data_IF_614076647763
#
_entry.id   IF_614076647763
#
_cell.length_a   1.000
_cell.length_b   1.000
_cell.length_c   1.000
_cell.angle_alpha   90.00
_cell.angle_beta   90.00
_cell.angle_gamma   90.00
#
_symmetry.space_group_name_H-M   'P 1'
#
loop_
_entity.id
_entity.type
_entity.pdbx_description
1 polymer ?
#
# COMPACT_ATOMS: atom_id res chain seq x y z
N UNK A 1 -46.09 -35.68 4.60
CA UNK A 1 -46.39 -35.39 3.34
C UNK A 1 -47.26 -33.88 3.63
N UNK A 2 -46.21 -32.77 3.58
CA UNK A 2 -46.60 -31.60 2.60
C UNK A 2 -47.50 -30.57 3.14
N UNK A 3 -47.25 -29.57 3.75
CA UNK A 3 -47.16 -28.71 2.89
C UNK A 3 -45.65 -27.39 3.95
N UNK A 4 -44.40 -27.40 3.45
CA UNK A 4 -43.93 -26.41 3.94
C UNK A 4 -44.28 -25.39 3.00
N UNK A 5 -45.54 -24.59 3.17
CA UNK A 5 -46.25 -23.13 2.34
C UNK A 5 -44.63 -22.24 2.48
N UNK A 6 -44.19 -22.03 1.58
CA UNK A 6 -42.95 -20.82 1.10
C UNK A 6 -43.85 -19.68 1.14
N UNK A 7 -43.93 -19.20 2.70
CA UNK A 7 -44.38 -17.88 2.91
C UNK A 7 -43.50 -16.77 1.46
N UNK A 8 -45.03 -16.66 0.43
CA UNK A 8 -43.90 -15.42 -0.26
C UNK A 8 -43.09 -14.20 0.17
N UNK A 9 -43.97 -13.99 1.09
CA UNK A 9 -43.26 -12.73 1.90
C UNK A 9 -41.44 -13.11 2.74
N UNK A 10 -41.76 -14.30 3.17
CA UNK A 10 -40.21 -14.99 3.31
C UNK A 10 -39.12 -15.19 1.89
N UNK A 11 -39.67 -15.46 0.82
CA UNK A 11 -38.99 -15.67 -0.42
C UNK A 11 -38.58 -14.46 -1.17
N UNK A 12 -39.46 -13.17 -0.88
CA UNK A 12 -39.07 -12.10 -1.63
C UNK A 12 -38.01 -11.59 -0.76
N UNK A 13 -38.41 -11.94 0.97
CA UNK A 13 -37.25 -10.93 1.38
C UNK A 13 -35.70 -11.93 1.36
N UNK A 14 -35.75 -13.05 1.36
CA UNK A 14 -34.29 -14.01 0.94
C UNK A 14 -33.52 -13.36 -0.16
N UNK A 15 -34.97 -12.80 -1.21
CA UNK A 15 -34.07 -13.03 -2.90
C UNK A 15 -34.03 -11.28 -2.08
N UNK A 16 -34.33 -10.77 -2.16
CA UNK A 16 -33.77 -8.96 -1.37
C UNK A 16 -32.47 -9.04 -0.82
N UNK A 17 -32.63 -9.85 0.28
CA UNK A 17 -31.23 -9.97 0.88
C UNK A 17 -29.97 -10.51 0.17
N UNK A 18 -30.06 -11.60 -0.85
CA UNK A 18 -29.06 -11.97 -1.74
C UNK A 18 -28.46 -11.20 -2.39
N UNK A 19 -29.33 -10.62 -3.30
CA UNK A 19 -29.06 -9.50 -4.07
C UNK A 19 -28.38 -7.49 -3.69
N UNK A 20 -28.69 -7.82 -2.15
CA UNK A 20 -27.79 -6.39 -1.30
C UNK A 20 -26.26 -7.11 -0.99
N UNK A 21 -26.38 -8.66 -0.64
CA UNK A 21 -25.01 -8.82 -0.77
C UNK A 21 -24.03 -9.64 -1.78
N UNK A 22 -24.79 -9.63 -3.08
CA UNK A 22 -24.39 -9.51 -4.21
C UNK A 22 -24.09 -8.34 -4.67
N UNK A 23 -24.59 -7.27 -4.46
CA UNK A 23 -24.25 -5.64 -4.69
C UNK A 23 -23.06 -5.58 -3.96
N UNK A 24 -23.02 -5.76 -2.59
CA UNK A 24 -21.79 -5.39 -1.54
C UNK A 24 -20.98 -6.23 -1.95
N UNK A 25 -21.12 -7.77 -2.45
CA UNK A 25 -19.63 -8.04 -3.03
C UNK A 25 -18.81 -7.86 -3.94
N UNK A 26 -19.87 -6.80 -5.00
CA UNK A 26 -19.25 -6.55 -6.50
C UNK A 26 -18.70 -5.19 -6.09
N UNK A 27 -19.08 -4.49 -4.74
CA UNK A 27 -18.38 -2.95 -4.39
C UNK A 27 -17.42 -3.30 -4.08
N UNK A 28 -16.94 -4.15 -3.10
CA UNK A 28 -16.24 -4.60 -2.50
C UNK A 28 -15.17 -5.13 -3.35
N UNK A 29 -15.25 -6.19 -4.30
CA UNK A 29 -14.14 -6.63 -5.51
C UNK A 29 -13.50 -5.20 -6.16
N UNK A 30 -14.67 -4.37 -6.62
CA UNK A 30 -14.06 -3.08 -7.13
C UNK A 30 -13.48 -1.68 -6.35
N UNK A 31 -13.67 -2.11 -5.18
CA UNK A 31 -12.59 -1.24 -4.07
C UNK A 31 -11.44 -2.06 -4.05
N UNK A 32 -11.30 -3.16 -3.99
CA UNK A 32 -9.90 -4.00 -3.44
C UNK A 32 -9.22 -4.28 -5.14
N UNK A 33 -10.09 -4.32 -5.67
CA UNK A 33 -9.45 -3.75 -7.77
C UNK A 33 -8.60 -2.56 -7.91
N UNK A 34 -9.46 -1.39 -7.31
CA UNK A 34 -8.83 -0.25 -7.26
C UNK A 34 -7.82 -0.11 -6.58
N UNK A 35 -7.85 -0.10 -5.51
CA UNK A 35 -6.27 -0.18 -4.30
C UNK A 35 -5.37 -0.65 -4.99
N UNK A 36 -5.26 -2.05 -5.53
CA UNK A 36 -4.31 -2.68 -6.05
C UNK A 36 -3.97 -1.98 -7.20
N UNK A 37 -4.52 -1.58 -8.19
CA UNK A 37 -4.61 -0.70 -9.46
C UNK A 37 -3.65 0.84 -9.08
N UNK A 38 -4.17 1.50 -7.80
CA UNK A 38 -3.70 2.63 -7.62
C UNK A 38 -2.30 2.18 -6.92
N UNK A 39 -1.91 1.38 -6.20
CA UNK A 39 -0.37 1.15 -5.57
C UNK A 39 0.24 0.91 -6.46
N UNK A 40 -0.27 0.09 -7.40
CA UNK A 40 1.02 -0.27 -8.24
C UNK A 40 1.17 1.14 -9.33
N UNK A 41 -0.20 1.60 -9.83
CA UNK A 41 0.49 3.31 -10.42
C UNK A 41 1.24 3.97 -9.89
N UNK A 42 0.96 4.48 -8.45
CA UNK A 42 2.02 4.86 -7.14
C UNK A 42 3.48 4.36 -7.74
N UNK A 43 3.28 3.35 -7.23
CA UNK A 43 4.53 2.19 -7.07
C UNK A 43 5.82 2.85 -8.77
N UNK A 44 4.96 2.55 -9.99
CA UNK A 44 5.48 3.16 -10.96
C UNK A 44 5.55 4.77 -11.02
N UNK A 45 4.86 5.40 -10.91
CA UNK A 45 5.17 6.79 -10.58
C UNK A 45 6.30 7.02 -9.84
N UNK A 46 6.17 6.69 -8.41
CA UNK A 46 7.93 6.37 -7.60
C UNK A 46 9.24 6.54 -8.52
N UNK A 47 8.97 5.31 -9.22
CA UNK A 47 10.55 4.68 -9.69
C UNK A 47 10.45 5.74 -10.91
N UNK A 48 9.65 5.97 -11.49
CA UNK A 48 10.31 7.28 -12.45
C UNK A 48 10.15 8.59 -12.06
N UNK A 49 9.75 9.11 -10.99
CA UNK A 49 10.37 10.13 -10.54
C UNK A 49 11.76 10.14 -9.95
N UNK A 50 12.41 8.87 -9.03
CA UNK A 50 13.25 8.42 -8.65
C UNK A 50 13.73 8.31 -9.25
N UNK A 51 14.08 7.50 -10.48
CA UNK A 51 14.97 7.47 -11.55
C UNK A 51 15.67 8.88 -12.22
N UNK A 52 14.42 9.78 -12.83
CA UNK A 52 14.72 11.20 -13.51
C UNK A 52 15.23 12.15 -12.41
N UNK A 53 14.86 12.04 -10.93
CA UNK A 53 15.30 12.86 -9.55
C UNK A 53 16.80 12.16 -10.04
N UNK A 54 17.22 11.11 -9.29
CA UNK A 54 18.61 10.46 -9.38
C UNK A 54 19.51 10.92 -10.56
N UNK A 55 18.82 10.69 -11.72
CA UNK A 55 19.57 11.70 -13.05
C UNK A 55 20.29 12.81 -12.81
N UNK A 56 18.87 13.86 -12.85
CA UNK A 56 19.06 15.22 -12.70
C UNK A 56 19.99 15.84 -11.16
N UNK A 57 19.78 14.61 -9.94
CA UNK A 57 20.98 15.00 -9.10
C UNK A 57 22.43 14.41 -9.48
N UNK A 58 22.64 13.59 -10.03
CA UNK A 58 24.05 13.05 -10.75
C UNK A 58 24.95 14.19 -11.54
N UNK A 59 23.86 14.85 -12.61
CA UNK A 59 24.14 15.71 -13.56
C UNK A 59 24.61 16.87 -12.61
N UNK A 60 23.51 17.22 -12.02
CA UNK A 60 24.01 18.83 -10.31
C UNK A 60 25.36 18.39 -9.80
N UNK A 61 25.47 17.25 -9.68
CA UNK A 61 26.69 16.62 -8.88
C UNK A 61 27.98 17.06 -9.75
N UNK A 62 27.73 16.41 -10.58
CA UNK A 62 28.76 16.61 -11.99
C UNK A 62 29.10 18.03 -12.60
N UNK A 63 28.21 18.79 -12.61
CA UNK A 63 28.49 20.48 -12.47
C UNK A 63 28.77 21.07 -11.04
N UNK A 64 28.85 20.72 -10.02
CA UNK A 64 29.37 21.18 -9.03
C UNK A 64 30.65 21.39 -8.97
N UNK A 65 31.11 22.21 -8.11
CA UNK A 65 32.74 22.76 -8.06
C UNK A 65 33.07 21.92 -7.27
N UNK A 66 34.39 21.51 -7.08
CA UNK A 66 35.46 20.28 -6.82
C UNK A 66 35.65 20.55 -5.18
N UNK A 67 35.83 22.06 -4.58
CA UNK A 67 35.46 22.41 -3.35
C UNK A 67 34.24 21.76 -2.40
N UNK A 68 33.00 21.79 -3.48
CA UNK A 68 31.60 21.10 -2.35
C UNK A 68 32.25 19.83 -2.24
N UNK A 69 32.87 19.15 -3.08
CA UNK A 69 32.78 17.46 -3.26
C UNK A 69 33.32 16.80 -2.46
N UNK A 70 34.60 18.05 -1.92
CA UNK A 70 35.76 17.54 -0.90
C UNK A 70 34.93 17.43 0.45
N UNK A 71 33.88 18.12 0.97
CA UNK A 71 33.23 18.03 2.00
C UNK A 71 32.66 16.77 2.79
N UNK A 72 33.32 16.00 3.44
CA UNK A 72 33.13 14.47 3.99
C UNK A 72 31.50 14.65 4.47
N UNK A 73 30.73 15.46 5.10
CA UNK A 73 29.84 15.39 5.66
C UNK A 73 28.63 15.50 4.54
N UNK A 74 28.68 15.94 3.60
CA UNK A 74 27.94 15.69 2.25
C UNK A 74 27.75 14.75 1.74
N UNK A 75 29.03 13.41 1.76
CA UNK A 75 28.77 12.16 1.46
C UNK A 75 27.57 11.50 2.40
N UNK A 76 28.10 11.46 3.97
CA UNK A 76 27.09 11.19 4.54
C UNK A 76 25.70 11.37 4.50
N UNK A 77 25.27 12.74 3.87
CA UNK A 77 23.73 13.09 4.06
C UNK A 77 23.45 12.71 2.78
N UNK A 78 23.79 12.37 1.37
CA UNK A 78 23.66 12.15 0.19
C UNK A 78 23.07 10.26 0.64
N UNK A 79 24.36 9.79 1.49
CA UNK A 79 23.90 8.37 1.87
C UNK A 79 22.58 8.70 2.73
N UNK A 80 21.77 9.48 3.37
CA UNK A 80 20.76 8.99 4.07
C UNK A 80 20.08 9.62 3.65
N UNK A 81 19.86 10.67 2.07
CA UNK A 81 18.86 10.51 1.37
C UNK A 81 18.38 9.27 0.07
N UNK A 82 19.35 8.71 -0.13
CA UNK A 82 19.78 7.56 -0.97
C UNK A 82 18.88 6.77 -0.12
N UNK A 83 19.15 6.35 1.27
CA UNK A 83 18.40 5.09 2.40
C UNK A 83 17.08 5.42 2.40
N UNK A 84 17.21 6.77 2.81
CA UNK A 84 15.42 7.04 2.45
C UNK A 84 14.53 6.64 1.41
N UNK A 85 14.99 7.15 0.39
CA UNK A 85 14.50 6.81 -0.96
C UNK A 85 14.09 5.69 -1.08
N UNK A 86 15.36 4.65 -0.32
CA UNK A 86 15.44 3.13 -0.81
C UNK A 86 13.77 2.43 0.22
N UNK A 87 13.83 3.25 1.19
CA UNK A 87 12.85 3.35 2.55
C UNK A 87 11.37 3.23 1.80
N UNK A 88 10.94 4.93 0.94
CA UNK A 88 9.93 4.79 0.43
C UNK A 88 9.86 4.03 -0.65
N UNK A 89 10.31 3.36 -1.61
CA UNK A 89 10.14 2.22 -2.13
C UNK A 89 9.60 0.92 -1.91
N UNK A 90 10.99 0.67 -0.86
CA UNK A 90 10.15 -0.50 0.26
C UNK A 90 8.75 -0.18 0.42
N UNK A 91 8.16 0.80 1.38
CA UNK A 91 7.06 1.37 1.96
C UNK A 91 6.10 1.17 0.34
N UNK A 92 6.44 1.66 -0.97
CA UNK A 92 5.11 1.16 -1.85
C UNK A 92 4.96 -0.46 -2.51
N UNK A 93 6.06 -0.93 -2.21
CA UNK A 93 5.86 -2.47 -2.34
C UNK A 93 5.15 -3.48 -0.80
N UNK A 94 5.65 -2.72 -0.04
CA UNK A 94 4.75 -3.77 1.08
C UNK A 94 3.21 -2.99 0.69
N UNK A 95 3.29 -2.01 0.19
CA UNK A 95 1.55 -1.36 0.62
C UNK A 95 0.53 -2.17 -1.24
N UNK A 96 1.75 -2.52 -1.64
CA UNK A 96 0.91 -3.41 -3.23
C UNK A 96 0.48 -4.88 -2.64
N UNK A 97 1.91 -5.07 -2.22
CA UNK A 97 1.83 -6.58 -1.91
C UNK A 97 0.57 -7.07 -0.60
N UNK A 98 0.19 -5.90 0.04
CA UNK A 98 -1.09 -5.71 0.91
C UNK A 98 -2.46 -5.65 0.12
N UNK A 99 -2.41 -4.73 -0.75
CA UNK A 99 -3.11 -4.87 -1.75
C UNK A 99 -3.84 -6.04 -2.77
N UNK A 100 -2.59 -6.65 -3.39
CA UNK A 100 -2.91 -7.77 -3.82
C UNK A 100 -3.20 -8.89 -3.24
N UNK A 101 -2.49 -9.22 -1.94
CA UNK A 101 -3.40 -10.17 -1.14
C UNK A 101 -4.33 -10.21 -0.89
N UNK A 102 -4.83 -9.02 -0.70
CA UNK A 102 -6.28 -9.28 0.10
C UNK A 102 -7.30 -8.98 -1.24
N UNK A 103 -7.33 -9.05 -2.72
CA UNK A 103 -7.73 -8.71 -3.42
C UNK A 103 -7.85 -10.53 -4.10
N UNK A 104 -6.72 -10.97 -4.50
CA UNK A 104 -6.74 -12.54 -4.31
C UNK A 104 -7.20 -13.09 -3.41
N UNK A 105 -6.88 -13.32 -2.31
CA UNK A 105 -7.99 -14.01 -1.74
C UNK A 105 -9.56 -13.57 -1.29
N UNK A 106 -9.72 -12.62 -1.64
CA UNK A 106 -11.21 -11.95 -1.67
C UNK A 106 -11.73 -12.77 -2.88
N UNK A 107 -10.96 -12.67 -4.19
CA UNK A 107 -11.46 -13.45 -5.40
C UNK A 107 -11.35 -14.84 -5.37
N UNK A 108 -10.68 -15.70 -4.75
CA UNK A 108 -10.66 -16.66 -4.60
C UNK A 108 -11.56 -17.26 -4.02
N UNK A 109 -12.48 -16.52 -2.81
CA UNK A 109 -12.98 -16.77 -1.82
C UNK A 109 -14.73 -16.57 -2.28
N UNK A 110 -14.73 -15.71 -3.17
CA UNK A 110 -16.17 -16.11 -3.92
C UNK A 110 -16.04 -16.46 -5.11
N UNK A 111 -14.93 -16.62 -5.59
CA UNK A 111 -15.81 -17.55 -6.95
C UNK A 111 -15.87 -18.51 -7.22
N UNK A 112 -16.46 -19.43 -5.95
CA UNK A 112 -16.94 -20.90 -5.98
C UNK A 112 -18.12 -20.35 -5.45
N UNK A 113 -18.20 -19.17 -4.53
CA UNK A 113 -19.46 -18.37 -4.35
C UNK A 113 -20.76 -18.31 -5.68
N UNK A 114 -20.48 -18.09 -6.52
CA UNK A 114 -21.18 -17.64 -7.70
C UNK A 114 -21.21 -18.73 -8.69
N UNK A 115 -20.69 -20.67 -8.55
CA UNK A 115 -21.39 -21.35 -8.76
C UNK A 115 -22.29 -22.59 -8.36
N UNK A 116 -22.66 -21.79 -6.96
CA UNK A 116 -23.76 -22.56 -6.11
C UNK A 116 -24.59 -21.93 -6.08
N UNK A 117 -25.80 -22.47 -5.59
CA UNK A 117 -26.85 -21.73 -5.29
C UNK A 117 -26.74 -20.65 -3.45
N UNK A 118 -27.26 -19.81 -3.58
CA UNK A 118 -27.21 -18.93 -2.61
C UNK A 118 -27.46 -19.24 -1.56
N UNK A 119 -26.27 -19.44 -0.26
CA UNK A 119 -26.37 -19.66 0.75
C UNK A 119 -25.92 -18.44 2.11
N UNK A 120 -27.09 -18.17 2.60
CA UNK A 120 -26.52 -17.39 3.60
C UNK A 120 -25.19 -17.50 4.51
N UNK A 121 -25.69 -18.59 5.15
CA UNK A 121 -24.43 -19.06 6.00
C UNK A 121 -23.19 -18.63 5.51
N UNK A 122 -22.87 -19.43 4.06
CA UNK A 122 -21.76 -19.29 3.74
C UNK A 122 -21.14 -17.78 3.20
N UNK A 123 -22.35 -16.88 3.07
CA UNK A 123 -22.11 -16.21 2.63
C UNK A 123 -21.56 -15.02 3.84
N UNK A 124 -22.08 -15.11 4.81
CA UNK A 124 -21.61 -14.57 6.39
C UNK A 124 -20.19 -14.95 6.40
N UNK A 125 -19.95 -16.09 6.14
CA UNK A 125 -18.62 -16.51 6.98
C UNK A 125 -17.43 -16.12 5.86
N UNK A 126 -18.07 -16.24 4.68
CA UNK A 126 -17.20 -15.25 3.58
C UNK A 126 -16.43 -14.16 4.32
N UNK A 127 -17.69 -13.24 4.36
CA UNK A 127 -17.48 -11.63 4.72
C UNK A 127 -16.50 -11.66 6.03
N UNK A 128 -16.94 -12.19 7.33
CA UNK A 128 -16.30 -12.17 8.41
C UNK A 128 -14.81 -12.91 8.37
N UNK A 129 -14.45 -14.01 7.10
CA UNK A 129 -12.76 -14.21 6.59
C UNK A 129 -12.41 -13.12 6.23
N UNK A 130 -12.97 -12.05 5.45
CA UNK A 130 -12.66 -10.84 5.40
C UNK A 130 -12.31 -9.99 5.78
N UNK A 131 -12.77 -9.90 6.84
CA UNK A 131 -12.77 -8.78 8.08
C UNK A 131 -11.58 -9.21 8.48
N UNK A 132 -11.85 -10.34 9.10
CA UNK A 132 -10.30 -10.85 10.03
C UNK A 132 -8.95 -11.00 8.98
N UNK A 133 -9.05 -10.92 7.56
CA UNK A 133 -7.47 -10.63 7.19
C UNK A 133 -7.69 -9.28 7.01
N UNK A 134 -8.87 -8.09 6.75
CA UNK A 134 -8.37 -6.99 6.68
C UNK A 134 -7.48 -6.74 8.55
N UNK A 135 -8.49 -6.74 9.46
CA UNK A 135 -7.90 -6.12 10.75
C UNK A 135 -6.23 -7.46 10.86
N UNK A 136 -5.98 -8.56 10.06
CA UNK A 136 -4.91 -8.90 10.57
C UNK A 136 -3.62 -7.96 9.98
N UNK A 137 -3.77 -7.31 8.53
CA UNK A 137 -3.32 -6.80 8.05
C UNK A 137 -2.94 -5.27 8.63
N UNK A 138 -4.44 -5.25 9.51
CA UNK A 138 -4.33 -3.48 10.18
C UNK A 138 -3.35 -3.39 11.18
N UNK A 139 -3.46 -4.91 11.96
CA UNK A 139 -2.85 -4.73 13.37
C UNK A 139 -1.89 -5.80 13.03
N UNK A 140 -1.44 -5.95 12.22
CA UNK A 140 0.21 -7.05 12.61
C UNK A 140 1.54 -6.43 11.93
N UNK A 141 1.90 -7.70 11.69
CA UNK A 141 3.81 -6.74 10.91
C UNK A 141 3.55 -6.09 9.78
N UNK A 142 2.70 -6.59 8.94
CA UNK A 142 2.81 -5.57 8.09
C UNK A 142 2.88 -3.71 7.79
N UNK A 143 1.77 -3.54 8.60
CA UNK A 143 1.34 -2.30 8.76
C UNK A 143 2.35 -1.28 9.93
N UNK A 144 3.32 -2.23 10.75
CA UNK A 144 4.12 -2.04 11.18
C UNK A 144 5.09 -1.61 10.89
N UNK A 145 5.81 -2.40 9.89
CA UNK A 145 6.87 -2.53 8.68
C UNK A 145 6.42 -1.21 8.21
N UNK A 146 5.06 -0.86 7.03
CA UNK A 146 4.57 0.10 6.80
C UNK A 146 5.13 1.46 6.83
N UNK A 147 4.96 1.84 8.69
CA UNK A 147 5.05 3.12 9.51
C UNK A 147 6.56 2.94 9.70
N UNK A 148 7.22 1.93 10.31
CA UNK A 148 8.74 2.13 10.00
C UNK A 148 9.64 2.62 9.06
N UNK A 149 8.90 2.06 7.63
CA UNK A 149 9.68 2.41 5.97
C UNK A 149 9.34 3.94 5.84
N UNK A 150 7.84 4.19 6.26
CA UNK A 150 7.55 6.04 6.04
C UNK A 150 8.55 6.56 6.76
N UNK A 151 8.15 6.21 8.39
CA UNK A 151 8.78 7.24 9.42
C UNK A 151 10.30 7.51 9.34
N UNK A 152 10.71 6.21 8.99
CA UNK A 152 12.33 6.03 9.17
C UNK A 152 12.63 7.00 7.73
N UNK A 153 12.28 7.25 6.26
CA UNK A 153 12.18 7.63 5.28
C UNK A 153 12.21 9.08 5.95
N UNK A 154 11.43 9.43 6.34
CA UNK A 154 11.26 10.93 6.78
C UNK A 154 12.36 11.26 7.71
N UNK A 155 12.45 10.31 9.11
CA UNK A 155 14.02 10.33 9.77
C UNK A 155 14.91 10.75 9.07
N UNK A 156 15.23 9.72 7.91
CA UNK A 156 16.49 9.67 6.96
C UNK A 156 16.54 11.61 6.39
N UNK A 157 15.40 11.61 5.68
CA UNK A 157 15.14 12.82 4.72
C UNK A 157 15.71 14.32 5.85
N UNK A 158 15.23 14.14 7.21
CA UNK A 158 15.48 14.94 7.79
C UNK A 158 17.51 15.35 8.50
N UNK A 159 17.47 13.68 8.76
CA UNK A 159 19.42 13.97 8.91
C UNK A 159 19.88 14.06 7.71
N UNK A 160 19.87 14.13 6.97
CA UNK A 160 20.36 14.39 5.62
C UNK A 160 20.35 15.78 5.27
N UNK A 161 18.90 16.80 5.47
CA UNK A 161 19.07 18.32 5.71
C UNK A 161 20.01 18.58 6.32
N UNK A 162 20.37 17.96 7.91
CA UNK A 162 20.66 18.58 8.94
C UNK A 162 22.33 18.21 8.73
N UNK A 163 23.17 16.92 8.14
CA UNK A 163 24.29 16.71 7.76
C UNK A 163 24.65 17.86 6.92
N UNK A 164 23.99 17.84 5.48
CA UNK A 164 24.29 18.86 4.35
C UNK A 164 24.14 20.37 5.37
N UNK A 165 23.56 20.58 6.13
CA UNK A 165 23.60 22.14 6.66
C UNK A 165 25.15 22.31 7.24
N UNK A 166 25.08 21.40 8.13
CA UNK A 166 26.09 21.44 8.94
C UNK A 166 27.37 21.53 8.13
N UNK A 167 27.76 20.84 7.42
CA UNK A 167 28.77 20.85 6.28
C UNK A 167 28.74 21.95 5.70
N UNK A 168 28.05 22.48 5.28
CA UNK A 168 28.12 24.25 4.57
C UNK A 168 28.83 24.73 5.97
N UNK A 169 27.79 25.14 7.17
CA UNK A 169 28.33 25.91 8.00
C UNK A 169 29.64 26.13 8.44
N UNK A 170 29.97 24.62 8.64
CA UNK A 170 31.59 24.68 9.03
C UNK A 170 32.75 24.73 8.27
N UNK A 171 32.31 24.98 7.44
CA UNK A 171 33.14 24.74 5.92
C UNK A 171 33.74 26.56 5.59
N UNK A 172 31.76 27.51 6.23
CA UNK A 172 31.88 29.13 6.25
C UNK A 172 32.61 29.73 6.84
N UNK A 173 33.22 29.01 8.04
CA UNK A 173 33.79 29.78 8.88
C UNK A 173 33.23 30.04 10.00
N UNK A 174 31.60 29.17 10.61
CA UNK A 174 31.20 29.48 12.17
C UNK A 174 31.05 28.02 12.92
#
# INVERSE_FOLDING_TARGET
>A
MSQNENNPNQVIADADYAKRRIAHIDYRWKELYSLREQSLAFGIKYLFLTNSGGAVSYLAFLGTSVEMRDVSLNFFALGAFVLGLIFIGLYQAVQFQIADYLFEHYTADFKPFFTKPFDHAECTRLMERDDDRMNHVANHWPNYISYFLAYGSLGLFILGCGLAGCGLLLRNGL
#
